data_IF_957038797346
#
_entry.id   IF_957038797346
#
_cell.length_a   1.000
_cell.length_b   1.000
_cell.length_c   1.000
_cell.angle_alpha   90.00
_cell.angle_beta   90.00
_cell.angle_gamma   90.00
#
_symmetry.space_group_name_H-M   'P 1'
#
loop_
_entity.id
_entity.type
_entity.pdbx_description
1 polymer ?
#
# COMPACT_ATOMS: atom_id res chain seq x y z
N UNK A 1 -11.84 -33.09 5.95
CA UNK A 1 -13.08 -32.38 6.73
C UNK A 1 -12.81 -31.96 8.52
N UNK A 2 -12.21 -32.96 8.70
CA UNK A 2 -11.97 -33.17 10.21
C UNK A 2 -10.57 -32.48 10.94
N UNK A 3 -9.67 -32.38 9.85
CA UNK A 3 -8.63 -31.69 11.02
C UNK A 3 -8.25 -30.22 11.07
N UNK A 4 -9.05 -29.57 10.83
CA UNK A 4 -9.33 -28.02 11.07
C UNK A 4 -9.93 -27.71 12.40
N UNK A 5 -11.05 -28.43 12.56
CA UNK A 5 -11.64 -28.41 13.43
C UNK A 5 -11.30 -28.82 15.21
N UNK A 6 -10.21 -29.71 14.98
CA UNK A 6 -9.14 -30.11 15.78
C UNK A 6 -7.85 -29.22 16.36
N UNK A 7 -7.44 -28.67 15.21
CA UNK A 7 -6.08 -27.81 15.39
C UNK A 7 -7.46 -26.40 16.52
N UNK A 8 -8.39 -26.10 16.68
CA UNK A 8 -9.04 -25.27 17.07
C UNK A 8 -8.97 -25.25 18.81
N UNK A 9 -9.03 -26.86 19.03
CA UNK A 9 -9.83 -27.13 20.73
C UNK A 9 -8.16 -26.82 21.57
N UNK A 10 -7.32 -26.44 20.63
CA UNK A 10 -6.20 -26.40 21.48
C UNK A 10 -4.88 -24.88 21.44
N UNK A 11 -5.87 -24.38 20.55
CA UNK A 11 -5.22 -22.72 20.96
C UNK A 11 -5.72 -22.14 22.08
N UNK A 12 -5.12 -21.34 22.57
CA UNK A 12 -5.25 -20.53 23.88
C UNK A 12 -5.32 -18.59 22.83
N UNK A 13 -6.18 -18.21 22.75
CA UNK A 13 -6.67 -16.79 22.75
C UNK A 13 -5.68 -16.26 23.76
N UNK A 14 -4.21 -15.04 23.09
CA UNK A 14 -3.68 -14.16 24.18
C UNK A 14 -4.70 -12.95 24.16
N UNK A 15 -5.37 -12.49 22.99
CA UNK A 15 -6.59 -11.56 23.01
C UNK A 15 -7.56 -11.93 23.20
N UNK A 16 -8.57 -11.95 24.71
CA UNK A 16 -9.55 -12.09 24.93
C UNK A 16 -10.69 -11.09 24.50
N UNK A 17 -10.12 -10.18 23.78
CA UNK A 17 -11.68 -9.18 23.30
C UNK A 17 -10.64 -8.17 22.34
N UNK A 18 -10.51 -8.89 21.24
CA UNK A 18 -10.33 -7.97 19.77
C UNK A 18 -10.87 -6.88 19.86
N UNK A 19 -12.10 -6.92 19.70
CA UNK A 19 -13.06 -5.79 19.24
C UNK A 19 -12.86 -4.67 20.13
N UNK A 20 -12.24 -4.22 21.58
CA UNK A 20 -11.83 -3.56 22.18
C UNK A 20 -10.61 -2.66 21.36
N UNK A 21 -9.77 -3.72 20.79
CA UNK A 21 -8.38 -2.53 20.59
C UNK A 21 -8.95 -2.80 19.23
N UNK A 22 -9.45 -3.59 18.04
CA UNK A 22 -9.52 -2.49 16.99
C UNK A 22 -10.58 -1.61 17.10
N UNK A 23 -11.38 -1.21 17.77
CA UNK A 23 -12.79 -0.32 18.02
C UNK A 23 -11.99 1.01 18.46
N UNK A 24 -10.66 1.13 19.17
CA UNK A 24 -9.98 2.27 19.75
C UNK A 24 -10.15 3.40 18.44
N UNK A 25 -10.09 4.32 19.02
CA UNK A 25 -10.41 5.64 18.26
C UNK A 25 -9.11 6.22 17.60
N UNK A 26 -8.22 5.59 17.98
CA UNK A 26 -7.27 5.81 17.74
C UNK A 26 -6.41 5.20 16.39
N UNK A 27 -7.38 3.94 16.17
CA UNK A 27 -6.71 3.43 15.18
C UNK A 27 -7.49 3.13 13.67
N UNK A 28 -9.28 3.09 14.37
CA UNK A 28 -10.08 2.86 13.98
C UNK A 28 -10.59 4.01 12.68
N UNK A 29 -9.98 4.78 12.65
CA UNK A 29 -10.20 6.49 11.66
C UNK A 29 -8.87 6.68 10.99
N UNK A 30 -7.52 5.84 11.72
CA UNK A 30 -6.31 6.52 11.01
C UNK A 30 -6.10 6.96 9.57
N UNK A 31 -6.98 5.83 8.86
CA UNK A 31 -6.82 5.85 7.26
C UNK A 31 -8.13 5.91 6.68
N UNK A 32 -8.38 6.79 5.84
CA UNK A 32 -9.45 6.85 5.03
C UNK A 32 -9.37 6.40 3.41
N UNK A 33 -10.93 5.25 3.50
CA UNK A 33 -10.29 4.80 1.70
C UNK A 33 -10.82 4.72 1.14
N UNK A 34 -10.46 4.86 -0.23
CA UNK A 34 -11.51 6.02 -1.29
C UNK A 34 -10.81 5.04 -2.67
N UNK A 35 -11.96 4.57 -3.53
CA UNK A 35 -11.88 3.54 -4.56
C UNK A 35 -12.13 4.27 -5.86
N UNK A 36 -12.10 5.47 -6.14
CA UNK A 36 -12.77 6.35 -7.27
C UNK A 36 -12.13 6.07 -8.60
N UNK A 37 -10.60 5.89 -7.98
CA UNK A 37 -10.04 5.20 -9.16
C UNK A 37 -10.05 3.54 -9.77
N UNK A 38 -10.90 3.27 -9.35
CA UNK A 38 -10.72 1.43 -9.58
C UNK A 38 -12.15 1.67 -10.74
N UNK A 39 -13.18 2.48 -11.16
CA UNK A 39 -13.84 2.98 -12.08
C UNK A 39 -12.97 3.19 -13.42
N UNK A 40 -11.74 3.48 -13.28
CA UNK A 40 -11.00 4.52 -14.17
C UNK A 40 -10.98 3.91 -15.39
N UNK A 41 -11.01 4.38 -16.51
CA UNK A 41 -10.75 3.57 -18.05
C UNK A 41 -9.40 3.60 -18.75
N UNK A 42 -8.56 5.03 -18.04
CA UNK A 42 -7.41 4.96 -18.15
C UNK A 42 -6.61 5.28 -16.72
N UNK A 43 -6.32 4.19 -16.32
CA UNK A 43 -6.06 4.20 -15.23
C UNK A 43 -4.77 4.85 -14.86
N UNK A 44 -3.67 4.71 -15.78
CA UNK A 44 -2.34 5.16 -15.84
C UNK A 44 -2.11 6.16 -15.51
N UNK A 45 -2.82 7.15 -16.77
CA UNK A 45 -2.88 8.73 -16.64
C UNK A 45 -4.09 9.36 -15.49
N UNK A 46 -4.72 8.90 -15.23
CA UNK A 46 -5.58 8.89 -14.40
C UNK A 46 -5.29 8.96 -12.87
N UNK A 47 -4.33 7.84 -12.16
CA UNK A 47 -3.39 7.73 -11.52
C UNK A 47 -2.05 8.55 -11.32
N UNK A 48 -1.46 9.02 -12.62
CA UNK A 48 -0.29 9.93 -12.81
C UNK A 48 -0.80 11.67 -12.42
N UNK A 49 -2.16 11.94 -12.74
CA UNK A 49 -2.78 13.70 -12.71
C UNK A 49 -2.99 13.68 -10.92
N UNK A 50 -3.76 11.81 -10.72
CA UNK A 50 -3.54 12.54 -9.29
C UNK A 50 -2.64 12.33 -7.94
N UNK A 51 -1.81 11.98 -8.65
CA UNK A 51 -0.58 11.88 -7.91
C UNK A 51 0.03 12.92 -8.02
N UNK A 52 0.31 13.47 -9.20
CA UNK A 52 0.89 14.85 -9.66
C UNK A 52 0.05 15.97 -8.32
N UNK A 53 -1.12 16.23 -8.88
CA UNK A 53 -2.19 17.00 -7.88
C UNK A 53 -1.91 16.36 -6.29
N UNK A 54 -2.16 15.71 -5.68
CA UNK A 54 -0.96 15.70 -4.41
C UNK A 54 0.16 15.83 -3.63
N UNK A 55 1.28 15.48 -4.94
CA UNK A 55 2.85 16.12 -4.57
C UNK A 55 2.55 17.37 -4.36
N UNK A 56 2.09 18.63 -4.54
CA UNK A 56 2.15 19.99 -4.54
C UNK A 56 2.00 20.24 -3.36
N UNK A 57 1.56 19.03 -2.21
CA UNK A 57 1.21 19.49 -1.05
C UNK A 57 1.97 19.21 0.03
N UNK A 58 3.71 19.39 0.09
CA UNK A 58 4.90 18.62 0.70
C UNK A 58 4.46 17.11 1.21
N UNK A 59 3.27 16.29 0.34
CA UNK A 59 3.21 14.98 1.35
C UNK A 59 4.30 14.03 0.89
N UNK A 60 4.27 12.51 1.90
CA UNK A 60 5.01 11.47 1.61
C UNK A 60 3.85 10.59 0.79
N UNK A 61 3.97 10.63 -0.33
CA UNK A 61 3.30 9.36 -0.96
C UNK A 61 3.66 8.25 -1.50
N UNK A 62 3.24 6.65 -0.82
CA UNK A 62 3.69 5.57 -1.50
C UNK A 62 2.71 5.20 -2.37
N UNK A 63 3.47 4.56 -3.42
CA UNK A 63 2.45 3.94 -4.33
C UNK A 63 2.76 2.32 -4.81
N UNK A 64 2.20 1.56 -4.77
CA UNK A 64 2.83 0.10 -4.82
C UNK A 64 2.14 -0.50 -5.73
N UNK A 65 2.57 -1.00 -6.77
CA UNK A 65 2.52 -1.74 -7.71
C UNK A 65 2.77 -3.09 -7.73
N UNK A 66 2.15 -4.48 -8.76
CA UNK A 66 2.33 -5.69 -8.31
C UNK A 66 3.05 -6.25 -9.26
N UNK A 67 3.41 -5.36 -10.52
CA UNK A 67 4.01 -5.97 -11.44
C UNK A 67 5.25 -4.70 -11.53
N UNK A 68 6.53 -5.30 -11.73
CA UNK A 68 7.68 -4.62 -11.47
C UNK A 68 7.19 -3.32 -13.24
N UNK A 69 7.29 -3.70 -14.01
CA UNK A 69 7.40 -3.15 -15.44
C UNK A 69 6.41 -1.93 -15.06
N UNK A 70 4.83 -2.28 -14.22
CA UNK A 70 4.17 -0.73 -14.25
C UNK A 70 4.72 0.18 -12.92
N UNK A 71 5.47 -0.48 -11.87
CA UNK A 71 6.19 0.14 -11.17
C UNK A 71 7.81 1.09 -11.67
N UNK A 72 8.45 0.64 -13.01
CA UNK A 72 9.21 1.82 -13.24
C UNK A 72 8.82 2.47 -14.28
N UNK A 73 7.72 1.94 -15.35
CA UNK A 73 6.83 2.56 -16.07
C UNK A 73 6.50 4.14 -15.24
N UNK A 74 5.68 3.73 -14.26
CA UNK A 74 5.39 5.08 -13.84
C UNK A 74 6.09 5.84 -13.05
N UNK A 75 7.44 5.17 -12.34
CA UNK A 75 8.87 5.77 -11.96
C UNK A 75 8.93 6.84 -12.94
N UNK A 76 9.34 6.42 -14.11
CA UNK A 76 9.82 6.82 -15.38
C UNK A 76 8.43 8.10 -15.84
N UNK A 77 7.45 8.29 -15.87
CA UNK A 77 6.77 9.02 -16.26
C UNK A 77 6.56 10.38 -15.12
N UNK A 78 6.48 9.53 -13.62
CA UNK A 78 7.14 11.04 -12.62
C UNK A 78 8.51 11.92 -12.82
N UNK A 79 9.44 11.04 -13.11
CA UNK A 79 10.67 11.72 -13.51
C UNK A 79 10.51 12.49 -14.51
N UNK A 80 9.44 12.21 -15.71
CA UNK A 80 9.75 13.51 -16.80
C UNK A 80 8.77 14.60 -16.24
N UNK A 81 8.31 14.69 -15.25
CA UNK A 81 7.44 15.54 -14.99
C UNK A 81 8.26 16.60 -13.61
N UNK A 82 8.56 17.98 -14.00
CA UNK A 82 8.91 19.03 -13.45
C UNK A 82 7.88 19.05 -11.97
N UNK A 83 9.06 18.13 -11.24
CA UNK A 83 7.80 18.28 -9.94
C UNK A 83 8.98 18.73 -8.51
N UNK A 84 8.48 19.54 -7.40
CA UNK A 84 9.18 19.74 -6.48
C UNK A 84 9.66 18.67 -5.45
N UNK A 85 8.51 17.41 -5.74
CA UNK A 85 9.26 17.24 -4.68
C UNK A 85 10.38 15.63 -4.83
N UNK A 86 10.60 15.01 -3.94
CA UNK A 86 12.05 13.61 -4.90
C UNK A 86 10.51 12.51 -4.85
N UNK A 87 11.09 11.77 -5.84
CA UNK A 87 10.43 10.81 -6.71
C UNK A 87 11.83 9.56 -6.42
N UNK A 88 11.78 8.38 -5.68
CA UNK A 88 12.32 7.54 -5.22
C UNK A 88 11.38 5.99 -6.06
N UNK A 89 12.18 4.61 -6.07
CA UNK A 89 11.68 3.86 -6.81
C UNK A 89 12.64 2.83 -6.16
N UNK A 90 11.39 1.35 -5.56
CA UNK A 90 11.94 0.47 -4.34
C UNK A 90 11.22 -0.74 -4.92
N UNK A 91 12.25 -1.76 -4.88
CA UNK A 91 12.12 -3.08 -6.03
C UNK A 91 12.65 -4.12 -5.08
N UNK A 92 11.82 -5.57 -5.23
CA UNK A 92 12.50 -6.68 -5.19
C UNK A 92 14.03 -7.14 -5.59
N UNK A 93 14.51 -5.99 -6.22
CA UNK A 93 15.66 -6.56 -6.70
C UNK A 93 16.95 -4.90 -5.97
N UNK A 94 16.43 -4.81 -5.32
CA UNK A 94 17.36 -3.46 -4.43
C UNK A 94 18.09 -4.38 -3.40
N UNK A 95 19.38 -4.19 -3.56
CA UNK A 95 20.31 -4.38 -2.34
C UNK A 95 19.72 -3.47 -0.78
N UNK A 96 20.36 -3.97 -0.09
CA UNK A 96 19.92 -3.43 1.49
C UNK A 96 20.72 -2.10 1.39
N UNK A 97 21.69 -1.98 0.86
CA UNK A 97 22.64 -0.62 0.19
C UNK A 97 21.79 0.35 -0.17
N UNK A 98 20.76 0.29 -1.23
CA UNK A 98 20.05 0.80 -1.85
C UNK A 98 18.46 1.21 -1.19
N UNK A 99 18.26 0.39 -0.40
CA UNK A 99 17.20 0.24 0.60
C UNK A 99 17.48 1.13 1.96
N UNK A 100 18.43 1.00 2.34
CA UNK A 100 18.80 2.10 3.61
C UNK A 100 19.41 3.35 2.98
N UNK A 101 19.37 3.85 1.43
CA UNK A 101 19.72 4.73 0.93
C UNK A 101 18.30 5.35 0.61
N UNK A 102 17.21 5.07 0.80
CA UNK A 102 16.05 5.58 0.37
C UNK A 102 15.27 5.85 1.65
N UNK A 103 15.57 4.91 2.50
CA UNK A 103 15.22 5.21 3.82
C UNK A 103 15.75 6.46 4.24
N UNK A 104 16.74 6.57 4.03
CA UNK A 104 17.47 7.57 4.82
C UNK A 104 16.96 9.51 4.06
N UNK A 105 16.38 9.05 2.33
CA UNK A 105 15.91 10.15 1.78
C UNK A 105 14.45 10.77 2.25
N UNK A 106 13.68 9.59 2.34
CA UNK A 106 12.45 9.61 3.29
C UNK A 106 12.30 10.13 4.68
N UNK A 107 13.59 10.16 5.63
CA UNK A 107 13.95 11.07 6.89
C UNK A 107 14.16 12.34 6.32
N UNK A 108 15.05 12.21 5.53
CA UNK A 108 15.71 13.71 5.13
C UNK A 108 14.04 14.80 4.63
N UNK A 109 13.75 14.00 3.84
CA UNK A 109 12.50 14.75 3.41
C UNK A 109 11.61 15.21 4.23
N UNK A 110 11.24 14.40 5.60
CA UNK A 110 10.46 14.63 6.54
C UNK A 110 11.06 15.74 7.31
N UNK A 111 12.24 15.49 7.98
CA UNK A 111 12.84 16.68 8.74
C UNK A 111 12.58 18.11 7.91
N UNK A 112 13.00 17.97 6.59
CA UNK A 112 13.20 18.99 5.88
C UNK A 112 11.92 19.96 5.52
N UNK A 113 10.48 18.75 5.78
CA UNK A 113 9.17 19.24 5.89
C UNK A 113 9.36 19.53 4.07
N UNK A 114 9.83 18.67 3.12
CA UNK A 114 9.47 18.57 1.72
C UNK A 114 8.92 16.94 1.25
N UNK A 115 7.91 17.42 0.49
CA UNK A 115 7.25 15.93 -0.12
C UNK A 115 8.14 14.84 -0.34
N UNK A 116 7.81 13.51 -0.70
CA UNK A 116 8.12 12.61 -1.73
C UNK A 116 7.32 11.46 -2.06
N UNK A 117 7.40 11.07 -3.54
CA UNK A 117 6.70 10.31 -4.06
C UNK A 117 7.74 9.02 -3.59
N UNK A 118 7.66 7.56 -3.38
CA UNK A 118 7.61 6.37 -2.99
C UNK A 118 7.23 5.83 -4.11
N UNK A 119 7.41 4.87 -5.27
CA UNK A 119 6.67 3.75 -5.89
C UNK A 119 7.44 2.60 -5.77
N UNK A 120 6.70 1.71 -5.57
CA UNK A 120 7.26 0.64 -4.87
C UNK A 120 6.78 -0.88 -5.61
N UNK A 121 7.38 -1.72 -5.22
CA UNK A 121 6.47 -3.44 -5.42
C UNK A 121 6.06 -3.92 -3.68
N UNK A 122 5.57 -4.73 -3.82
CA UNK A 122 5.32 -5.40 -2.55
C UNK A 122 6.54 -5.56 -1.72
N UNK A 123 7.75 -5.08 -1.88
CA UNK A 123 8.76 -5.22 -0.93
C UNK A 123 8.45 -4.22 0.79
N UNK A 124 8.12 -3.39 0.03
CA UNK A 124 8.12 -2.61 1.63
C UNK A 124 6.66 -3.27 2.16
N UNK A 125 6.39 -4.02 2.03
CA UNK A 125 5.08 -5.05 2.65
C UNK A 125 6.03 -5.29 4.45
N UNK A 126 7.18 -6.31 4.25
CA UNK A 126 7.66 -6.50 4.87
C UNK A 126 9.10 -5.93 5.24
N UNK A 127 9.48 -5.71 6.71
CA UNK A 127 10.50 -5.25 6.97
C UNK A 127 11.13 -3.83 6.83
N UNK A 128 10.29 -3.11 6.56
CA UNK A 128 10.51 -1.56 6.04
C UNK A 128 9.17 -0.62 7.13
N UNK A 129 10.28 0.19 7.41
CA UNK A 129 9.64 1.06 8.71
C UNK A 129 9.00 2.67 8.15
N UNK A 130 8.28 3.06 7.53
CA UNK A 130 8.03 4.05 7.09
C UNK A 130 6.45 4.58 7.06
N UNK A 131 6.34 6.01 7.53
CA UNK A 131 5.08 6.57 7.78
C UNK A 131 4.57 6.95 6.82
N UNK A 132 3.81 7.10 6.20
CA UNK A 132 3.77 7.79 5.03
C UNK A 132 1.58 8.63 4.71
N UNK A 133 1.49 9.55 4.46
CA UNK A 133 0.30 10.66 4.10
C UNK A 133 -0.43 10.06 3.47
N UNK A 134 -0.20 9.77 2.41
CA UNK A 134 -1.16 9.26 1.09
C UNK A 134 -0.54 7.96 0.47
N UNK A 135 -1.21 6.54 0.41
CA UNK A 135 -1.33 5.63 -0.36
C UNK A 135 -1.98 5.66 -1.70
N UNK A 136 -1.64 4.91 -2.93
CA UNK A 136 -1.98 4.20 -3.64
C UNK A 136 -1.64 2.82 -4.23
N UNK A 137 -2.55 1.98 -3.67
CA UNK A 137 -2.43 0.71 -3.94
C UNK A 137 -3.13 -0.29 -4.89
N UNK A 138 -2.18 -0.69 -6.05
CA UNK A 138 -3.15 -1.46 -7.27
C UNK A 138 -3.43 -2.96 -6.14
N UNK A 139 -4.66 -3.35 -6.60
CA UNK A 139 -5.76 -4.14 -5.81
C UNK A 139 -4.75 -5.59 -5.87
N UNK A 140 -4.46 -6.61 -4.63
CA UNK A 140 -4.23 -7.60 -4.58
C UNK A 140 -4.87 -8.71 -3.51
N UNK A 141 -4.22 -9.22 -2.57
CA UNK A 141 -4.62 -9.68 -2.02
C UNK A 141 -4.58 -9.08 -0.28
N UNK A 142 -5.79 -9.55 0.44
CA UNK A 142 -6.23 -8.23 1.43
C UNK A 142 -4.91 -8.47 2.59
N UNK A 143 -4.57 -9.54 2.88
CA UNK A 143 -3.60 -9.32 3.82
C UNK A 143 -2.18 -8.15 3.16
N UNK A 144 -2.07 -8.48 1.80
CA UNK A 144 -1.03 -7.00 1.27
C UNK A 144 -1.98 -6.10 1.44
N UNK A 145 -3.11 -5.51 1.23
CA UNK A 145 -3.61 -4.54 1.36
C UNK A 145 -3.57 -4.22 2.86
N UNK A 146 -3.80 -5.20 3.78
CA UNK A 146 -3.51 -4.41 5.05
C UNK A 146 -2.41 -3.85 5.52
N UNK A 147 -1.48 -4.63 4.91
CA UNK A 147 0.31 -4.39 5.58
C UNK A 147 0.23 -2.93 5.17
N UNK A 148 0.12 -2.72 3.05
CA UNK A 148 0.18 -1.47 3.06
C UNK A 148 -0.27 -0.52 3.87
N UNK A 149 -1.69 -0.68 3.92
CA UNK A 149 -2.37 0.49 5.19
C UNK A 149 -1.47 0.42 5.98
N UNK A 150 -1.19 -0.74 6.88
CA UNK A 150 -0.17 -0.37 7.94
C UNK A 150 0.66 0.56 7.90
N UNK A 151 1.44 0.92 6.27
CA UNK A 151 2.52 2.27 5.98
C UNK A 151 1.92 3.67 6.09
N UNK A 152 0.71 3.87 6.05
CA UNK A 152 -0.09 5.28 6.14
C UNK A 152 -0.15 5.44 7.12
N UNK A 153 -0.18 6.48 7.64
CA UNK A 153 -0.27 7.11 8.90
C UNK A 153 -0.34 6.50 9.97
N UNK A 154 0.83 5.80 10.05
CA UNK A 154 1.79 4.64 10.90
C UNK A 154 1.80 5.18 12.27
N UNK A 155 2.03 6.47 12.58
CA UNK A 155 2.17 7.17 13.89
C UNK A 155 0.64 7.47 14.10
N UNK A 156 -0.30 7.64 13.59
CA UNK A 156 -2.00 7.90 14.01
C UNK A 156 -1.79 9.70 14.64
N UNK A 157 -1.11 10.03 13.71
CA UNK A 157 -0.82 11.85 13.88
C UNK A 157 -1.60 12.67 13.39
N UNK A 158 -2.60 11.72 12.01
CA UNK A 158 -3.19 13.09 11.32
C UNK A 158 -3.85 11.59 10.57
N UNK A 159 -4.81 12.26 9.48
CA UNK A 159 -5.64 11.55 8.59
C UNK A 159 -4.78 11.17 7.23
N UNK A 160 -4.70 9.68 7.36
CA UNK A 160 -4.07 9.18 6.34
C UNK A 160 -5.47 8.93 5.29
N UNK A 161 -5.00 8.76 3.82
CA UNK A 161 -5.73 8.29 2.79
C UNK A 161 -4.94 7.51 2.08
N UNK A 162 -5.82 6.28 1.76
CA UNK A 162 -5.53 4.96 0.79
C UNK A 162 -6.48 5.69 -0.42
N UNK A 163 -5.66 5.29 -1.58
CA UNK A 163 -6.86 5.08 -2.87
C UNK A 163 -6.46 4.03 -3.46
N UNK A 164 -7.36 2.99 -3.89
CA UNK A 164 -7.45 1.84 -4.60
C UNK A 164 -7.02 1.84 -5.84
N UNK A 165 -6.81 1.44 -6.80
CA UNK A 165 -6.71 1.01 -7.64
C UNK A 165 -6.36 -0.24 -8.68
N UNK A 166 -6.74 -0.74 -9.85
CA UNK A 166 -6.93 -1.62 -10.88
C UNK A 166 -5.48 -1.57 -11.95
N UNK A 167 -4.97 -1.91 -12.08
CA UNK A 167 -3.78 -2.03 -13.01
C UNK A 167 -3.03 -3.35 -13.62
N UNK A 168 -2.67 -3.81 -12.91
CA UNK A 168 -1.87 -4.85 -13.08
C UNK A 168 -2.79 -6.27 -13.09
N UNK A 169 -3.85 -5.76 -13.02
CA UNK A 169 -5.18 -7.07 -13.08
C UNK A 169 -4.73 -8.16 -12.33
N UNK A 170 -4.76 -8.07 -10.63
CA UNK A 170 -4.24 -9.27 -10.44
C UNK A 170 -5.05 -10.17 -10.23
N UNK A 171 -6.42 -10.82 -10.79
CA UNK A 171 -7.04 -11.89 -11.21
C UNK A 171 -6.31 -12.64 -12.32
N UNK A 172 -5.63 -11.60 -13.09
CA UNK A 172 -4.62 -12.61 -14.53
C UNK A 172 -2.91 -13.27 -13.53
N UNK A 173 -2.90 -12.47 -12.54
CA UNK A 173 -1.39 -13.05 -12.40
C UNK A 173 -1.72 -13.89 -11.09
N UNK A 174 -2.97 -14.19 -10.48
CA UNK A 174 -3.04 -15.14 -8.68
C UNK A 174 -4.15 -16.13 -9.67
N UNK A 175 -4.61 -15.89 -10.76
CA UNK A 175 -5.95 -16.95 -11.25
C UNK A 175 -5.42 -17.95 -11.33
N UNK A 176 -4.51 -18.81 -11.07
CA UNK A 176 -4.36 -20.43 -11.15
C UNK A 176 -3.71 -20.90 -9.92
N UNK A 177 -3.74 -19.94 -8.81
CA UNK A 177 -3.38 -20.73 -7.46
C UNK A 177 -4.64 -20.94 -6.10
N UNK A 178 -5.06 -21.97 -6.19
CA UNK A 178 -5.96 -22.15 -5.54
C UNK A 178 -6.11 -22.16 -4.39
N UNK A 179 -4.49 -21.28 -3.43
CA UNK A 179 -4.82 -20.85 -2.25
C UNK A 179 -5.32 -19.40 -2.08
N UNK A 180 -5.31 -18.56 -3.52
CA UNK A 180 -5.45 -17.25 -4.02
C UNK A 180 -6.67 -17.24 -4.16
N UNK A 181 -7.45 -17.90 -5.05
CA UNK A 181 -8.75 -18.03 -5.55
C UNK A 181 -10.00 -17.97 -4.18
N UNK A 182 -9.28 -18.85 -3.49
CA UNK A 182 -10.35 -18.33 -2.24
C UNK A 182 -10.30 -17.16 -1.52
N UNK A 183 -9.06 -16.86 -0.85
CA UNK A 183 -9.01 -15.78 -0.58
C UNK A 183 -9.48 -14.14 -1.45
N UNK A 184 -9.31 -14.66 -2.98
CA UNK A 184 -10.30 -13.30 -3.43
C UNK A 184 -11.44 -13.47 -3.94
N UNK A 185 -12.26 -14.21 -3.65
CA UNK A 185 -13.87 -14.87 -3.32
C UNK A 185 -14.21 -13.89 -2.19
N UNK A 186 -13.53 -14.47 -1.14
CA UNK A 186 -13.60 -13.59 0.00
C UNK A 186 -13.79 -11.93 -0.16
N UNK A 187 -12.59 -11.43 -0.46
CA UNK A 187 -11.92 -10.48 -0.87
C UNK A 187 -13.24 -9.20 -1.40
N UNK A 188 -14.27 -10.19 -2.44
CA UNK A 188 -15.13 -9.45 -3.26
C UNK A 188 -16.52 -9.37 -2.68
N UNK A 189 -16.85 -10.65 -1.84
CA UNK A 189 -18.07 -10.38 -0.66
C UNK A 189 -18.00 -9.43 0.33
N UNK A 190 -16.49 -9.15 0.65
CA UNK A 190 -16.32 -8.32 2.05
C UNK A 190 -16.32 -6.81 1.28
N UNK A 191 -16.43 -6.63 0.14
CA UNK A 191 -16.26 -5.23 -0.35
C UNK A 191 -17.51 -4.55 -0.87
N UNK A 192 -18.87 -5.54 -0.99
CA UNK A 192 -19.93 -4.98 -2.09
C UNK A 192 -20.65 -5.45 -0.66
#
# INVERSE_FOLDING_TARGET
KNDSEDVLKNTISLIKDREKYFSNPLFKNRVKIDYKLMDSQNIFEDLLTHVIKNSNKNKKILIEFIKKESAYKFYNALCEKQLSCKVELITGDDNIIERNRILKTIELCENEKRGIILVATQVIEAGVDIDMDIGYKDISKLDSEEQFMGRINRSCNRMGIVYFFDMDAATSIYGNDIRINNEYSLRNEERF
#
